data_IF_650557736044
#
_entry.id   IF_650557736044
#
_cell.length_a   1.000
_cell.length_b   1.000
_cell.length_c   1.000
_cell.angle_alpha   90.00
_cell.angle_beta   90.00
_cell.angle_gamma   90.00
#
_symmetry.space_group_name_H-M   'P 1'
#
loop_
_entity.id
_entity.type
_entity.pdbx_description
1 polymer ?
#
# COMPACT_ATOMS: atom_id res chain seq x y z
N UNK A 1 29.89 -24.06 11.83
CA UNK A 1 29.52 -22.71 12.86
C UNK A 1 29.12 -21.90 11.53
N UNK A 2 27.89 -21.23 11.55
CA UNK A 2 27.11 -20.51 11.12
C UNK A 2 27.74 -19.01 11.67
N UNK A 3 28.24 -18.46 11.10
CA UNK A 3 28.25 -16.92 11.68
C UNK A 3 26.98 -15.97 11.09
N UNK A 4 26.57 -15.55 12.47
CA UNK A 4 25.57 -14.81 12.00
C UNK A 4 26.21 -13.19 11.50
N UNK A 5 25.30 -12.99 9.93
CA UNK A 5 26.14 -11.80 9.55
C UNK A 5 25.04 -11.01 10.65
N UNK A 6 25.72 -9.92 10.68
CA UNK A 6 24.81 -8.77 12.04
C UNK A 6 23.87 -8.13 11.30
N UNK A 7 22.83 -7.84 11.35
CA UNK A 7 21.49 -7.02 11.22
C UNK A 7 22.31 -5.65 10.38
N UNK A 8 23.64 -5.45 10.95
CA UNK A 8 24.06 -3.85 10.02
C UNK A 8 24.64 -3.54 8.40
N UNK A 9 23.90 -4.61 7.87
CA UNK A 9 24.01 -4.22 6.67
C UNK A 9 22.92 -4.18 5.60
N UNK A 10 21.95 -3.95 6.53
CA UNK A 10 20.50 -3.56 5.43
C UNK A 10 20.53 -2.20 5.36
N UNK A 11 20.00 -1.44 4.62
CA UNK A 11 20.49 -0.23 4.17
C UNK A 11 19.12 0.32 4.36
N UNK A 12 18.08 -0.64 4.41
CA UNK A 12 16.85 -0.11 5.36
C UNK A 12 16.55 0.26 6.71
N UNK A 13 17.79 0.01 7.69
CA UNK A 13 17.24 0.11 9.04
C UNK A 13 18.31 1.06 9.27
N UNK A 14 17.85 2.35 10.00
CA UNK A 14 19.04 3.35 10.31
C UNK A 14 19.73 3.33 11.40
N UNK A 15 20.64 3.56 11.82
CA UNK A 15 21.31 3.83 12.76
C UNK A 15 20.52 3.71 14.03
N UNK A 16 20.45 3.81 15.97
CA UNK A 16 19.36 3.84 16.62
C UNK A 16 20.55 5.03 17.22
N UNK A 17 19.57 6.55 16.90
CA UNK A 17 20.57 7.69 18.05
C UNK A 17 19.78 7.67 19.23
N UNK A 18 20.48 7.43 20.33
CA UNK A 18 20.03 7.86 21.76
C UNK A 18 19.23 8.60 22.19
N UNK A 19 20.26 10.24 21.42
CA UNK A 19 19.81 11.09 21.75
C UNK A 19 18.30 11.92 21.62
N UNK A 20 17.89 11.21 21.03
CA UNK A 20 16.45 11.75 20.47
C UNK A 20 15.53 11.36 21.27
N UNK A 21 16.04 10.21 22.20
CA UNK A 21 14.84 9.48 22.96
C UNK A 21 14.99 9.33 24.18
N UNK A 22 14.34 9.47 25.03
CA UNK A 22 13.71 9.70 26.71
C UNK A 22 14.16 8.31 27.41
N UNK A 23 15.80 7.76 27.19
CA UNK A 23 16.30 6.74 27.70
C UNK A 23 17.10 6.93 28.91
N UNK A 24 17.31 6.10 30.12
CA UNK A 24 18.82 6.65 30.89
C UNK A 24 19.51 5.57 30.74
N UNK A 25 20.85 6.31 30.55
CA UNK A 25 22.47 5.50 29.94
C UNK A 25 22.35 4.02 30.51
N UNK A 26 21.86 3.85 31.59
CA UNK A 26 21.75 2.54 32.32
C UNK A 26 21.55 1.35 31.38
N UNK A 27 20.09 1.57 30.52
CA UNK A 27 19.12 0.90 29.79
C UNK A 27 19.03 0.53 28.30
N UNK A 28 20.25 1.48 28.08
CA UNK A 28 20.25 1.84 26.40
C UNK A 28 20.93 0.21 25.96
N UNK A 29 21.52 -0.59 26.82
CA UNK A 29 21.86 -1.78 25.97
C UNK A 29 20.81 -2.57 25.97
N UNK A 30 19.98 -3.24 27.25
CA UNK A 30 18.91 -3.96 26.81
C UNK A 30 17.69 -3.17 25.63
N UNK A 31 17.62 -1.99 25.74
CA UNK A 31 16.69 -1.33 24.91
C UNK A 31 17.28 -2.01 23.29
N UNK A 32 18.38 -1.84 23.09
CA UNK A 32 19.37 -2.20 21.39
C UNK A 32 18.96 -4.17 21.42
N UNK A 33 19.03 -4.82 22.72
CA UNK A 33 18.46 -6.27 22.92
C UNK A 33 17.21 -6.14 21.91
N UNK A 34 16.86 -5.84 22.64
CA UNK A 34 14.95 -5.61 22.31
C UNK A 34 14.67 -5.38 21.04
N UNK A 35 15.56 -3.92 20.52
CA UNK A 35 14.95 -3.53 18.89
C UNK A 35 16.01 -4.34 17.93
N UNK A 36 16.68 -5.02 18.16
CA UNK A 36 17.38 -5.63 17.48
C UNK A 36 16.31 -6.96 17.35
N UNK A 37 15.54 -7.79 18.84
CA UNK A 37 14.50 -8.92 18.43
C UNK A 37 13.40 -8.31 17.17
N UNK A 38 13.00 -7.14 17.09
CA UNK A 38 11.82 -6.69 16.13
C UNK A 38 12.18 -6.05 15.52
N UNK A 39 13.33 -5.46 14.59
CA UNK A 39 13.87 -5.08 13.79
C UNK A 39 13.77 -6.42 12.18
N UNK A 40 13.30 -6.09 11.39
CA UNK A 40 13.12 -7.15 10.19
C UNK A 40 13.95 -6.59 9.02
N UNK A 41 14.77 -8.06 8.68
CA UNK A 41 14.70 -7.66 7.33
C UNK A 41 13.07 -8.16 6.26
N UNK A 42 12.99 -7.42 5.97
CA UNK A 42 11.91 -8.09 4.61
C UNK A 42 12.54 -8.76 3.21
N UNK A 43 11.61 -9.59 2.76
CA UNK A 43 12.77 -10.28 1.52
C UNK A 43 13.42 -9.50 0.61
N UNK A 44 14.77 -9.65 0.27
CA UNK A 44 15.06 -8.20 -0.50
C UNK A 44 14.18 -8.03 -1.81
N UNK A 45 14.15 -6.54 -2.11
CA UNK A 45 13.77 -5.85 -3.06
C UNK A 45 14.26 -5.85 -4.69
N UNK A 46 14.24 -7.61 -4.64
CA UNK A 46 14.99 -8.24 -6.14
C UNK A 46 14.08 -9.04 -6.94
N UNK A 47 13.45 -7.78 -8.08
CA UNK A 47 12.34 -8.46 -8.87
C UNK A 47 12.30 -9.68 -9.08
N UNK A 48 11.01 -10.64 -9.45
CA UNK A 48 11.42 -12.02 -10.13
C UNK A 48 11.59 -12.05 -11.10
N UNK A 49 12.76 -12.28 -11.86
CA UNK A 49 13.48 -12.00 -13.30
C UNK A 49 12.15 -12.36 -14.22
N UNK A 50 11.40 -12.32 -13.81
CA UNK A 50 10.30 -13.09 -15.10
C UNK A 50 8.96 -12.42 -15.22
N UNK A 51 8.80 -10.82 -14.59
CA UNK A 51 7.76 -10.25 -14.86
C UNK A 51 8.33 -8.78 -15.51
N UNK A 52 7.99 -8.33 -16.63
CA UNK A 52 8.05 -6.89 -17.36
C UNK A 52 7.18 -5.72 -16.62
N UNK A 53 7.49 -5.78 -15.05
CA UNK A 53 7.13 -4.86 -14.44
C UNK A 53 7.44 -3.17 -15.43
N UNK A 54 6.85 -1.87 -15.45
CA UNK A 54 7.02 -1.00 -15.90
C UNK A 54 7.82 -0.53 -14.79
N UNK A 55 8.62 -0.03 -15.54
CA UNK A 55 10.19 0.75 -14.96
C UNK A 55 9.60 1.99 -13.46
N UNK A 56 8.61 3.04 -14.27
CA UNK A 56 7.95 4.00 -13.37
C UNK A 56 7.54 3.65 -12.46
N UNK A 57 6.17 2.60 -12.59
CA UNK A 57 5.94 1.75 -10.93
C UNK A 57 6.25 1.41 -10.43
N UNK A 58 7.65 0.48 -10.89
CA UNK A 58 8.42 -0.35 -9.99
C UNK A 58 9.14 0.76 -8.77
N UNK A 59 10.38 1.61 -9.77
CA UNK A 59 10.56 2.97 -8.88
C UNK A 59 9.33 3.68 -8.03
N UNK A 60 8.19 4.20 -7.89
CA UNK A 60 7.38 4.56 -7.07
C UNK A 60 6.95 3.36 -6.26
N UNK A 61 6.74 1.99 -6.59
CA UNK A 61 6.14 1.27 -5.30
C UNK A 61 7.12 1.19 -4.41
N UNK A 62 8.55 0.52 -5.53
CA UNK A 62 9.79 0.55 -4.31
C UNK A 62 9.96 1.24 -3.11
N UNK A 63 10.17 2.80 -3.42
CA UNK A 63 10.11 3.72 -2.92
C UNK A 63 9.11 3.36 -1.67
N UNK A 64 7.39 3.56 -2.01
CA UNK A 64 6.56 3.44 -0.91
C UNK A 64 6.53 2.00 -0.05
N UNK A 65 7.38 1.32 -0.74
CA UNK A 65 7.39 -0.26 0.45
C UNK A 65 8.71 0.41 1.12
N UNK A 66 10.28 0.72 0.79
CA UNK A 66 10.86 1.66 1.75
C UNK A 66 10.51 2.19 2.71
N UNK A 67 9.25 3.22 2.37
CA UNK A 67 9.26 3.93 3.33
C UNK A 67 7.87 3.11 4.56
N UNK A 68 7.30 2.42 3.83
CA UNK A 68 6.91 0.79 4.99
C UNK A 68 7.67 0.63 5.95
N UNK A 69 8.84 -0.03 5.40
CA UNK A 69 9.99 -0.72 6.03
C UNK A 69 10.90 0.26 6.71
N UNK A 70 10.45 1.03 6.50
CA UNK A 70 11.39 2.27 7.93
C UNK A 70 10.13 2.73 8.79
N UNK A 71 9.20 2.89 8.04
CA UNK A 71 8.21 3.29 9.62
C UNK A 71 8.00 1.74 10.16
N UNK A 72 7.80 0.63 9.87
CA UNK A 72 7.70 -0.57 10.66
C UNK A 72 9.36 -0.77 11.63
N UNK A 73 10.45 -0.64 10.82
CA UNK A 73 11.95 -0.67 11.30
C UNK A 73 12.03 0.61 12.55
N UNK A 74 11.97 1.80 12.47
CA UNK A 74 12.67 3.11 12.58
C UNK A 74 11.31 3.62 13.60
N UNK A 75 10.19 3.54 12.83
CA UNK A 75 9.29 4.08 13.86
C UNK A 75 8.36 3.27 14.95
N UNK A 76 7.92 1.84 14.73
CA UNK A 76 6.88 1.17 15.09
C UNK A 76 7.95 0.38 16.16
N UNK A 77 9.12 -0.43 15.78
CA UNK A 77 10.07 -1.48 16.76
C UNK A 77 10.71 -0.37 17.81
N UNK A 78 11.26 0.98 17.08
CA UNK A 78 11.78 1.95 18.11
C UNK A 78 10.57 1.89 19.39
N UNK A 79 9.62 1.90 18.88
CA UNK A 79 8.64 2.60 20.09
C UNK A 79 8.27 1.40 21.12
N UNK A 80 8.19 0.03 20.32
CA UNK A 80 8.28 -1.19 21.06
C UNK A 80 9.20 -1.14 21.80
N UNK A 81 10.58 -1.34 21.44
CA UNK A 81 11.63 -1.37 22.45
C UNK A 81 11.64 -0.71 23.53
N UNK A 82 11.33 0.51 23.12
CA UNK A 82 11.45 1.89 24.27
C UNK A 82 9.94 1.27 25.37
N UNK A 83 9.03 0.82 24.86
CA UNK A 83 8.15 0.32 25.80
C UNK A 83 8.70 -0.60 26.91
N UNK A 84 8.96 -1.38 26.11
CA UNK A 84 9.38 -2.88 26.73
C UNK A 84 10.50 -2.31 27.31
N UNK A 85 11.78 -2.03 27.47
CA UNK A 85 12.58 -1.37 28.32
C UNK A 85 11.90 -0.28 29.21
N UNK A 86 11.26 0.42 29.67
CA UNK A 86 10.41 1.21 30.78
C UNK A 86 9.69 0.98 31.19
N UNK A 87 8.75 -0.67 30.49
CA UNK A 87 8.29 -1.66 31.23
C UNK A 87 9.00 -2.28 32.30
N UNK A 88 10.20 -2.78 32.14
CA UNK A 88 10.56 -3.94 32.83
C UNK A 88 11.94 -2.59 34.41
N UNK A 89 11.88 -1.49 33.70
CA UNK A 89 12.31 -0.44 34.98
C UNK A 89 11.49 0.48 35.75
N UNK A 90 10.50 0.18 35.70
CA UNK A 90 9.44 1.37 35.87
C UNK A 90 9.71 2.17 36.91
N UNK A 91 9.93 1.58 38.07
CA UNK A 91 10.24 2.61 39.04
C UNK A 91 11.35 3.95 38.54
N UNK A 92 12.27 3.84 37.27
CA UNK A 92 13.00 5.07 36.84
C UNK A 92 12.33 5.44 35.84
N UNK A 93 11.00 5.15 35.42
CA UNK A 93 10.25 6.11 34.51
C UNK A 93 8.99 6.67 34.92
N UNK A 94 8.61 7.59 34.25
CA UNK A 94 7.35 7.89 35.04
C UNK A 94 6.09 7.49 33.81
N UNK A 95 4.87 7.46 34.53
CA UNK A 95 4.18 6.98 34.49
C UNK A 95 3.08 7.59 32.92
N UNK A 96 3.03 9.10 32.90
CA UNK A 96 3.21 9.52 31.53
C UNK A 96 3.58 9.22 30.90
N UNK A 97 5.24 9.35 30.66
CA UNK A 97 6.53 8.73 29.60
C UNK A 97 5.79 7.61 29.38
N UNK A 98 5.80 6.70 29.91
CA UNK A 98 5.41 4.64 29.26
C UNK A 98 4.16 5.36 28.84
N UNK A 99 2.79 5.99 29.46
CA UNK A 99 1.86 6.07 28.54
C UNK A 99 2.14 6.79 27.26
N UNK A 100 2.63 7.96 27.07
CA UNK A 100 2.62 8.20 26.05
C UNK A 100 3.95 7.42 24.46
N UNK A 101 4.59 6.76 25.02
CA UNK A 101 5.11 5.82 24.20
C UNK A 101 3.87 4.44 23.68
N UNK A 102 3.37 3.65 24.52
CA UNK A 102 2.35 3.20 24.42
C UNK A 102 0.95 3.50 23.30
N UNK A 103 0.87 5.12 23.52
CA UNK A 103 -0.43 5.28 22.78
C UNK A 103 0.31 5.80 21.25
N UNK A 104 1.28 6.42 21.46
CA UNK A 104 1.83 6.73 19.97
C UNK A 104 2.25 5.04 19.40
N UNK A 105 2.97 4.11 19.99
CA UNK A 105 3.23 3.01 19.38
C UNK A 105 1.01 2.46 18.53
N UNK A 106 0.84 2.27 19.61
CA UNK A 106 -0.76 1.64 18.92
C UNK A 106 -1.28 2.26 17.98
N UNK A 107 -1.07 3.65 17.55
CA UNK A 107 -1.55 4.86 16.72
C UNK A 107 -1.02 4.43 15.33
N UNK A 108 0.91 4.27 15.99
CA UNK A 108 1.62 3.41 14.55
C UNK A 108 1.35 2.32 13.97
N UNK A 109 0.78 0.90 14.54
CA UNK A 109 0.92 -0.19 14.32
C UNK A 109 -0.33 0.02 13.59
N UNK A 110 -1.20 0.38 13.95
CA UNK A 110 -2.44 0.73 13.56
C UNK A 110 -2.63 1.41 11.45
N UNK A 111 -1.87 2.56 12.10
CA UNK A 111 -1.75 3.24 10.77
C UNK A 111 -0.56 2.62 9.82
N UNK A 112 -0.07 2.07 10.19
CA UNK A 112 1.05 0.86 9.06
C UNK A 112 -0.21 0.15 8.47
N UNK A 113 -1.33 -0.28 8.84
CA UNK A 113 -2.48 -1.06 7.67
C UNK A 113 -2.72 -0.27 6.73
N UNK A 114 -3.14 1.30 7.24
CA UNK A 114 -3.70 2.00 6.63
C UNK A 114 -2.69 2.52 5.48
N UNK A 115 -1.52 2.43 5.32
CA UNK A 115 -0.53 2.78 4.31
C UNK A 115 -0.31 1.10 3.35
N UNK A 116 -0.54 -0.20 4.68
CA UNK A 116 -0.62 -0.98 3.40
C UNK A 116 -1.56 -1.09 2.41
N UNK A 117 -2.90 -0.80 2.88
CA UNK A 117 -3.92 -0.95 2.35
C UNK A 117 -3.81 0.45 1.46
N UNK A 118 -3.39 1.38 1.00
CA UNK A 118 -2.73 2.64 0.61
C UNK A 118 -1.98 2.38 -0.95
N UNK A 119 -1.09 1.83 -0.29
CA UNK A 119 -0.81 1.11 -1.62
C UNK A 119 -1.30 0.01 -2.80
N UNK A 120 -2.04 -0.53 -2.07
CA UNK A 120 -3.07 -1.16 -2.95
C UNK A 120 -4.02 -0.88 -3.52
N UNK A 121 -4.52 0.06 -3.16
CA UNK A 121 -5.42 1.15 -3.73
C UNK A 121 -5.20 1.50 -5.08
N UNK A 122 -3.38 2.19 -4.47
CA UNK A 122 -2.56 2.88 -6.17
C UNK A 122 -2.50 1.81 -7.17
N UNK A 123 -1.66 0.41 -6.25
CA UNK A 123 -1.06 -0.51 -7.43
C UNK A 123 -2.44 -1.37 -8.03
N UNK A 124 -3.42 -1.25 -7.85
CA UNK A 124 -4.60 -2.37 -8.55
C UNK A 124 -5.73 -0.79 -8.78
N UNK A 125 -5.24 0.68 -8.98
CA UNK A 125 -6.19 1.62 -9.49
C UNK A 125 -7.61 2.25 -8.99
N UNK A 126 -7.84 1.90 -8.01
CA UNK A 126 -9.27 1.66 -7.25
C UNK A 126 -9.72 3.22 -6.96
N UNK A 127 -8.39 3.82 -7.14
CA UNK A 127 -9.41 5.26 -6.86
C UNK A 127 -9.38 5.98 -5.94
N UNK A 128 -9.63 5.22 -4.37
CA UNK A 128 -10.15 5.45 -2.88
C UNK A 128 -9.60 6.54 -2.56
N UNK A 129 -9.71 7.62 -1.71
CA UNK A 129 -9.22 8.90 -1.16
C UNK A 129 -8.59 8.12 -0.13
N UNK A 130 -7.16 8.91 0.47
CA UNK A 130 -6.60 8.20 1.44
C UNK A 130 -7.19 9.02 2.89
N UNK A 131 -8.08 10.15 2.42
CA UNK A 131 -8.74 11.25 3.79
C UNK A 131 -9.75 11.60 3.66
N UNK A 132 -10.52 11.98 4.51
CA UNK A 132 -11.94 12.56 4.50
C UNK A 132 -11.04 14.22 3.90
N UNK A 133 -10.55 14.66 4.45
CA UNK A 133 -9.98 15.83 3.92
C UNK A 133 -9.38 15.99 2.98
N UNK A 134 -9.12 14.87 1.59
CA UNK A 134 -9.43 15.12 0.39
C UNK A 134 -10.79 14.73 -0.20
N UNK A 135 -11.44 14.22 0.54
CA UNK A 135 -12.97 13.96 0.16
C UNK A 135 -13.56 15.68 0.05
N UNK A 136 -13.18 16.29 1.55
CA UNK A 136 -13.76 17.98 1.44
C UNK A 136 -13.30 18.59 -0.09
N UNK A 137 -12.11 18.82 0.26
CA UNK A 137 -11.64 19.57 -0.57
C UNK A 137 -11.93 19.27 -1.68
N UNK A 138 -11.96 17.84 -2.68
CA UNK A 138 -12.43 17.74 -3.51
C UNK A 138 -13.73 18.24 -3.90
N UNK A 139 -14.69 18.03 -2.97
CA UNK A 139 -15.92 17.77 -3.12
C UNK A 139 -16.66 19.49 -3.79
N UNK A 140 -15.59 20.07 -2.75
CA UNK A 140 -15.70 22.15 -2.65
C UNK A 140 -15.29 22.40 -3.87
N UNK A 141 -14.15 21.72 -4.72
CA UNK A 141 -13.92 21.64 -5.76
C UNK A 141 -15.22 21.61 -7.14
N UNK A 142 -15.77 20.41 -6.83
CA UNK A 142 -16.68 19.77 -8.14
C UNK A 142 -17.99 20.77 -7.76
N UNK A 143 -18.59 21.40 -6.43
CA UNK A 143 -19.77 21.67 -6.22
C UNK A 143 -19.36 23.48 -7.05
N UNK A 144 -18.48 23.59 -7.67
CA UNK A 144 -18.30 24.86 -8.35
C UNK A 144 -17.66 24.98 -9.97
N UNK A 145 -18.78 25.61 -10.31
CA UNK A 145 -18.65 25.99 -12.09
C UNK A 145 -17.13 26.97 -12.15
N UNK A 146 -16.41 26.02 -12.63
CA UNK A 146 -15.22 26.97 -13.01
C UNK A 146 -15.12 26.78 -14.64
N UNK A 147 -14.98 28.01 -14.75
CA UNK A 147 -14.77 28.56 -16.51
C UNK A 147 -13.36 29.37 -16.58
N UNK A 148 -12.83 29.17 -17.74
CA UNK A 148 -11.37 29.69 -18.02
C UNK A 148 -12.44 30.90 -19.11
N UNK A 149 -12.18 32.30 -18.43
CA UNK A 149 -12.37 33.74 -18.49
C UNK A 149 -11.21 34.24 -19.49
N UNK A 150 -11.38 35.19 -20.70
CA UNK A 150 -10.50 36.01 -20.83
C UNK A 150 -10.53 37.66 -20.30
N UNK A 151 -9.87 37.98 -19.85
CA UNK A 151 -9.06 39.07 -18.97
C UNK A 151 -8.46 40.23 -19.47
N UNK A 152 -8.26 41.37 -21.04
CA UNK A 152 -7.29 41.88 -21.73
C UNK A 152 -5.92 40.72 -22.71
N UNK A 153 -5.66 40.37 -22.18
CA UNK A 153 -4.10 39.73 -23.48
C UNK A 153 -3.80 38.63 -22.29
N UNK A 154 -4.80 37.50 -21.18
CA UNK A 154 -4.68 36.59 -20.32
C UNK A 154 -5.34 35.75 -19.73
N UNK A 155 -5.41 35.30 -19.68
CA UNK A 155 -6.78 33.74 -19.19
C UNK A 155 -6.35 33.57 -17.81
N UNK A 156 -8.09 33.78 -17.23
CA UNK A 156 -8.03 34.01 -15.59
C UNK A 156 -9.10 32.29 -15.42
N UNK A 157 -9.44 31.75 -14.46
CA UNK A 157 -10.18 31.12 -14.12
C UNK A 157 -11.16 31.58 -12.70
N UNK A 158 -12.45 32.19 -13.42
CA UNK A 158 -13.56 32.27 -13.25
C UNK A 158 -14.50 31.30 -12.29
N UNK A 159 -14.98 31.25 -10.83
CA UNK A 159 -15.56 30.56 -10.37
C UNK A 159 -17.01 30.78 -10.48
N UNK A 160 -18.05 30.26 -10.50
CA UNK A 160 -19.21 30.44 -10.17
C UNK A 160 -20.04 29.35 -9.11
N UNK A 161 -21.54 29.59 -8.42
CA UNK A 161 -21.77 28.28 -7.70
C UNK A 161 -22.99 27.46 -8.90
N UNK A 162 -22.95 26.55 -8.78
CA UNK A 162 -24.28 26.11 -9.67
C UNK A 162 -25.32 26.31 -8.96
N UNK A 163 -26.56 25.67 -9.65
CA UNK A 163 -28.11 26.24 -8.69
C UNK A 163 -28.41 25.10 -8.04
N UNK A 164 -29.35 25.33 -6.60
CA UNK A 164 -29.15 24.43 -5.76
C UNK A 164 -29.38 23.07 -6.28
N UNK A 165 -30.48 22.79 -7.38
CA UNK A 165 -30.57 21.70 -8.13
C UNK A 165 -29.76 20.66 -8.56
N UNK A 166 -28.61 21.44 -9.25
CA UNK A 166 -27.73 21.13 -9.65
C UNK A 166 -26.63 20.65 -9.00
N UNK A 167 -26.67 21.41 -7.77
CA UNK A 167 -25.56 20.95 -6.35
C UNK A 167 -26.34 19.58 -5.71
N UNK A 168 -27.87 19.92 -5.61
CA UNK A 168 -28.18 18.17 -5.51
C UNK A 168 -27.69 17.29 -6.29
N UNK A 169 -27.75 17.33 -7.34
CA UNK A 169 -27.18 16.14 -8.27
C UNK A 169 -25.77 15.34 -8.55
N UNK A 170 -25.33 16.81 -8.19
CA UNK A 170 -23.83 16.52 -7.85
C UNK A 170 -23.42 16.12 -6.92
N UNK A 171 -23.76 16.11 -5.88
CA UNK A 171 -23.25 15.89 -4.38
C UNK A 171 -23.98 14.41 -4.57
N UNK A 172 -24.71 13.81 -4.70
CA UNK A 172 -25.48 12.49 -4.87
C UNK A 172 -24.37 11.60 -5.69
N UNK A 173 -23.88 12.44 -6.94
CA UNK A 173 -22.77 11.71 -7.14
C UNK A 173 -21.39 11.57 -6.86
N UNK A 174 -21.15 12.55 -6.00
CA UNK A 174 -19.70 12.62 -5.30
C UNK A 174 -20.06 11.80 -4.43
N UNK A 175 -21.10 11.68 -3.40
CA UNK A 175 -21.07 10.89 -2.32
C UNK A 175 -20.91 9.42 -3.33
N UNK A 176 -20.97 8.92 -4.23
CA UNK A 176 -20.57 8.14 -4.74
C UNK A 176 -19.42 7.77 -5.49
N UNK A 177 -19.15 8.72 -5.83
CA UNK A 177 -17.46 8.79 -6.02
C UNK A 177 -16.38 8.88 -5.19
N UNK A 178 -16.45 10.12 -4.40
CA UNK A 178 -15.16 10.12 -3.48
C UNK A 178 -15.32 9.44 -2.35
N UNK A 179 -14.64 7.95 -2.46
CA UNK A 179 -15.11 7.14 -1.33
C UNK A 179 -13.91 7.26 -0.62
N UNK A 180 -13.69 7.35 0.59
CA UNK A 180 -12.65 7.35 1.89
C UNK A 180 -12.64 6.32 2.03
N UNK A 181 -10.72 6.10 1.96
CA UNK A 181 -10.41 4.53 2.17
C UNK A 181 -10.29 4.33 3.94
N UNK A 182 -10.78 3.08 4.39
CA UNK A 182 -9.83 3.02 5.95
C UNK A 182 -10.03 1.21 5.44
N UNK A 183 -8.58 1.13 6.21
CA UNK A 183 -8.57 -0.54 6.01
C UNK A 183 -9.54 -1.44 6.60
N UNK A 184 -10.33 -1.21 7.36
CA UNK A 184 -11.89 -1.50 7.95
C UNK A 184 -12.69 -2.03 7.04
N UNK A 185 -12.77 -1.26 5.93
CA UNK A 185 -13.96 -1.00 5.01
C UNK A 185 -13.30 -1.58 3.26
N UNK A 186 -11.69 -1.56 3.54
CA UNK A 186 -10.83 -1.81 1.91
C UNK A 186 -11.40 -2.97 1.34
N UNK A 187 -11.95 -4.43 1.84
CA UNK A 187 -12.47 -5.23 0.80
C UNK A 187 -13.91 -4.89 0.42
N UNK A 188 -14.81 -4.30 1.68
CA UNK A 188 -16.13 -3.85 1.28
C UNK A 188 -16.02 -2.93 -0.18
N UNK A 189 -15.09 -2.20 -0.03
CA UNK A 189 -14.95 -0.96 -0.61
C UNK A 189 -14.52 -1.60 -2.35
N UNK A 190 -13.59 -2.23 -2.24
CA UNK A 190 -13.25 -3.08 -3.83
C UNK A 190 -14.64 -3.63 -4.02
N UNK A 191 -15.00 -4.98 -3.44
CA UNK A 191 -16.39 -5.31 -3.81
C UNK A 191 -17.55 -4.36 -4.43
N UNK A 192 -17.77 -3.04 -3.94
CA UNK A 192 -18.57 -2.40 -4.48
C UNK A 192 -18.25 -1.58 -5.66
N UNK A 193 -16.73 -1.13 -5.66
CA UNK A 193 -16.38 -0.45 -6.77
C UNK A 193 -16.58 -1.16 -7.93
N UNK A 194 -16.59 -2.69 -8.08
CA UNK A 194 -16.78 -3.63 -9.67
C UNK A 194 -15.64 -3.39 -10.13
N UNK A 195 -14.41 -2.65 -9.96
CA UNK A 195 -13.29 -2.26 -11.13
C UNK A 195 -12.58 -3.83 -11.13
N UNK A 196 -12.85 -4.15 -10.01
CA UNK A 196 -11.70 -5.56 -9.91
C UNK A 196 -12.08 -6.73 -9.25
N UNK A 197 -11.93 -8.14 -9.59
CA UNK A 197 -11.92 -9.41 -8.96
C UNK A 197 -11.24 -8.96 -7.52
N UNK A 198 -11.83 -10.01 -6.51
CA UNK A 198 -11.18 -10.30 -5.74
C UNK A 198 -10.44 -11.41 -5.67
N UNK A 199 -9.33 -11.64 -5.11
CA UNK A 199 -8.09 -12.55 -5.08
C UNK A 199 -7.82 -13.27 -3.89
N UNK A 200 -6.87 -14.28 -4.11
CA UNK A 200 -7.08 -15.12 -2.36
C UNK A 200 -5.76 -14.30 -1.41
N UNK A 201 -4.96 -13.51 -2.00
CA UNK A 201 -4.14 -13.07 -1.41
C UNK A 201 -4.69 -11.57 -0.86
N UNK A 202 -6.00 -10.92 -1.62
CA UNK A 202 -6.47 -10.10 -0.73
C UNK A 202 -7.50 -10.57 0.85
N UNK A 203 -7.76 -11.94 0.67
CA UNK A 203 -8.62 -13.26 2.12
C UNK A 203 -7.39 -13.16 2.57
N UNK A 204 -6.40 -13.47 1.86
CA UNK A 204 -5.11 -13.80 3.15
C UNK A 204 -4.77 -12.90 4.33
N UNK A 205 -4.55 -11.32 3.14
CA UNK A 205 -3.95 -10.14 4.11
C UNK A 205 -5.52 -9.88 4.90
N UNK A 206 -6.36 -9.40 4.62
CA UNK A 206 -7.93 -9.93 5.39
C UNK A 206 -7.98 -10.39 6.46
N UNK A 207 -7.50 -11.58 6.57
CA UNK A 207 -7.43 -12.66 7.69
C UNK A 207 -6.45 -12.04 8.81
N UNK A 208 -5.08 -11.86 8.00
CA UNK A 208 -4.32 -11.61 8.98
C UNK A 208 -4.55 -10.06 9.60
N UNK A 209 -5.13 -8.77 9.09
CA UNK A 209 -6.11 -7.77 9.48
C UNK A 209 -7.02 -7.99 10.20
N UNK A 210 -7.36 -8.90 10.07
CA UNK A 210 -8.98 -9.42 11.31
C UNK A 210 -8.73 -10.15 12.27
N UNK A 211 -7.40 -10.54 12.61
CA UNK A 211 -6.98 -12.03 13.82
C UNK A 211 -7.12 -10.89 14.45
N UNK A 212 -7.39 -11.75 15.91
CA UNK A 212 -7.38 -11.54 17.30
C UNK A 212 -6.49 -10.37 17.86
N UNK A 213 -5.05 -10.13 17.75
CA UNK A 213 -4.20 -9.16 18.09
C UNK A 213 -4.55 -7.88 17.37
N UNK A 214 -4.66 -7.68 16.09
CA UNK A 214 -5.19 -6.89 15.42
C UNK A 214 -7.05 -5.99 15.44
N UNK A 215 -7.64 -7.18 15.69
CA UNK A 215 -8.64 -6.68 16.02
C UNK A 215 -8.87 -5.70 17.16
N UNK A 216 -8.43 -6.70 18.13
CA UNK A 216 -8.22 -5.86 19.75
C UNK A 216 -7.59 -4.37 19.82
N UNK A 217 -6.59 -4.40 18.84
CA UNK A 217 -5.85 -3.04 18.91
C UNK A 217 -6.47 -2.01 18.17
N UNK A 218 -6.91 -2.31 17.25
CA UNK A 218 -8.13 -1.65 16.80
C UNK A 218 -9.48 -0.88 16.97
N UNK A 219 -9.84 -1.83 17.47
CA UNK A 219 -11.16 -2.01 18.01
C UNK A 219 -11.13 -1.30 19.60
N UNK A 220 -10.21 -1.26 20.25
CA UNK A 220 -10.79 -1.11 21.71
C UNK A 220 -9.47 -0.59 22.06
N UNK A 221 -7.96 -0.39 21.94
CA UNK A 221 -7.09 0.47 22.45
C UNK A 221 -6.56 1.15 21.61
N UNK A 222 -6.96 1.32 20.48
CA UNK A 222 -7.07 2.51 19.33
C UNK A 222 -7.90 3.56 19.96
N UNK A 223 -9.41 2.60 19.85
CA UNK A 223 -10.16 3.81 20.53
C UNK A 223 -10.26 4.26 21.57
N UNK A 224 -9.83 3.84 22.94
CA UNK A 224 -9.40 4.93 24.17
C UNK A 224 -8.11 5.36 23.52
N UNK A 225 -7.71 5.47 23.01
CA UNK A 225 -5.69 6.26 23.01
C UNK A 225 -7.08 7.82 22.49
N UNK A 226 -7.54 7.11 21.14
CA UNK A 226 -8.04 8.78 20.10
C UNK A 226 -9.17 9.31 20.79
N UNK A 227 -10.20 8.75 21.48
CA UNK A 227 -11.70 8.95 21.99
C UNK A 227 -12.11 9.27 23.41
N UNK A 228 -11.32 8.20 24.09
CA UNK A 228 -11.53 8.07 25.31
C UNK A 228 -10.28 8.40 26.41
N UNK A 229 -9.99 7.75 27.79
CA UNK A 229 -9.09 7.90 28.72
C UNK A 229 -7.57 7.94 27.79
N UNK A 230 -6.95 8.09 26.78
CA UNK A 230 -5.67 7.81 27.00
C UNK A 230 -4.70 7.99 27.93
N UNK A 231 -3.84 7.31 28.14
CA UNK A 231 -2.90 6.89 29.17
C UNK A 231 -1.58 8.02 29.66
N UNK A 232 -1.46 9.16 28.59
CA UNK A 232 -1.21 10.05 28.88
C UNK A 232 -2.30 11.38 29.78
N UNK A 233 -3.24 10.94 30.03
CA UNK A 233 -4.04 11.72 30.56
C UNK A 233 -4.26 11.12 32.21
N UNK A 234 -3.61 12.22 33.23
CA UNK A 234 -3.72 11.53 34.48
C UNK A 234 -4.84 11.60 35.32
N UNK A 235 -6.11 12.86 34.43
CA UNK A 235 -7.15 12.96 34.66
C UNK A 235 -8.19 12.69 33.34
N UNK A 236 -9.39 12.12 33.01
CA UNK A 236 -10.10 12.09 32.22
C UNK A 236 -11.75 12.38 32.71
N UNK A 237 -12.57 12.67 32.08
CA UNK A 237 -13.67 13.14 32.12
C UNK A 237 -14.64 12.26 31.36
N UNK A 238 -15.17 10.81 32.57
CA UNK A 238 -15.77 9.94 32.09
C UNK A 238 -17.00 10.29 31.27
N UNK A 239 -17.51 9.61 30.55
CA UNK A 239 -19.01 10.38 30.09
C UNK A 239 -20.34 10.67 31.11
N UNK A 240 -20.96 10.82 30.09
CA UNK A 240 -22.52 11.78 30.05
C UNK A 240 -22.91 11.42 31.46
N UNK A 241 -22.13 10.41 32.30
CA UNK A 241 -23.46 10.19 33.79
C UNK A 241 -22.35 10.09 34.95
N UNK A 242 -21.08 10.83 34.79
CA UNK A 242 -19.72 11.01 36.01
C UNK A 242 -19.11 12.12 35.69
N UNK A 243 -19.88 13.23 36.83
CA UNK A 243 -19.57 14.50 37.29
C UNK A 243 -18.26 14.89 37.73
N UNK A 244 -17.55 13.53 37.89
CA UNK A 244 -16.37 13.24 38.75
C UNK A 244 -15.03 13.56 37.76
N UNK A 245 -14.08 14.22 38.13
CA UNK A 245 -12.66 13.12 36.55
C UNK A 245 -12.62 12.39 37.46
N UNK A 246 -12.31 11.18 36.79
CA UNK A 246 -11.81 9.80 37.05
C UNK A 246 -10.16 9.82 36.23
N UNK A 247 -9.59 9.30 36.96
CA UNK A 247 -7.82 8.82 36.55
C UNK A 247 -8.68 8.35 34.87
N UNK A 248 -7.18 8.94 34.07
CA UNK A 248 -7.10 8.37 32.16
C UNK A 248 -6.58 6.74 32.98
N UNK A 249 -7.59 6.04 32.04
CA UNK A 249 -7.45 4.62 31.91
C UNK A 249 -6.09 3.90 33.31
N UNK A 250 -7.09 4.19 34.50
CA UNK A 250 -6.41 3.62 35.79
C UNK A 250 -6.01 2.14 36.10
N UNK A 251 -4.88 2.22 35.74
CA UNK A 251 -3.85 1.19 36.26
C UNK A 251 -4.59 0.40 37.85
N UNK A 252 -5.88 0.58 38.25
CA UNK A 252 -6.16 -0.05 39.17
C UNK A 252 -5.65 -1.31 39.36
N UNK A 253 -5.35 -2.42 38.30
CA UNK A 253 -4.45 -3.72 38.50
C UNK A 253 -3.67 -3.21 37.58
N UNK A 254 -2.58 -3.09 37.89
CA UNK A 254 -1.40 -2.43 36.87
C UNK A 254 -0.35 -3.59 36.04
N UNK A 255 -0.13 -4.08 36.99
CA UNK A 255 0.76 -5.24 35.81
C UNK A 255 0.23 -6.12 34.89
N UNK A 256 -1.21 -6.65 35.66
CA UNK A 256 -1.59 -7.95 34.21
C UNK A 256 -2.33 -6.95 32.64
N UNK A 257 -2.56 -5.94 32.98
CA UNK A 257 -3.21 -5.46 31.90
C UNK A 257 -2.18 -4.71 30.72
N UNK A 258 -1.02 -3.94 31.79
CA UNK A 258 -0.01 -3.96 31.06
C UNK A 258 0.88 -5.18 30.27
N UNK A 259 0.96 -6.23 31.03
CA UNK A 259 1.59 -7.18 30.15
C UNK A 259 0.58 -7.85 28.95
N UNK A 260 -0.75 -7.86 29.44
CA UNK A 260 -1.91 -8.55 28.41
C UNK A 260 -1.18 -7.26 26.69
N UNK A 261 -1.49 -6.05 27.32
CA UNK A 261 -1.30 -5.15 26.02
C UNK A 261 0.22 -5.02 25.40
N UNK A 262 1.10 -5.07 25.81
CA UNK A 262 2.72 -5.75 25.48
C UNK A 262 2.78 -7.06 25.01
N UNK A 263 2.04 -7.71 25.33
CA UNK A 263 1.77 -9.03 24.52
C UNK A 263 1.14 -8.95 23.40
N UNK A 264 -0.22 -8.51 23.34
CA UNK A 264 -0.60 -8.07 22.25
C UNK A 264 -0.20 -7.34 21.41
N UNK A 265 0.63 -6.25 21.57
CA UNK A 265 1.55 -5.26 20.47
C UNK A 265 2.32 -6.31 19.69
N UNK A 266 3.54 -6.83 20.92
CA UNK A 266 4.31 -8.69 20.39
C UNK A 266 3.46 -9.02 18.85
N UNK A 267 2.34 -9.93 19.56
CA UNK A 267 1.57 -10.59 18.59
C UNK A 267 1.31 -9.94 17.62
N UNK A 268 1.07 -8.73 17.50
CA UNK A 268 0.23 -7.46 16.15
C UNK A 268 1.34 -7.56 15.71
N UNK A 269 2.93 -7.09 15.55
CA UNK A 269 4.10 -6.88 15.37
C UNK A 269 4.41 -7.93 14.05
N UNK A 270 4.26 -9.40 14.80
CA UNK A 270 4.36 -10.63 13.87
C UNK A 270 3.55 -10.60 12.55
N UNK A 271 2.04 -10.10 13.01
CA UNK A 271 1.30 -10.05 12.22
C UNK A 271 1.22 -9.03 10.96
N UNK A 272 2.07 -7.79 11.48
CA UNK A 272 2.24 -6.94 10.55
C UNK A 272 3.16 -7.32 9.60
N UNK A 273 4.18 -7.76 10.55
CA UNK A 273 5.38 -8.25 9.89
C UNK A 273 4.49 -9.11 8.27
N UNK A 274 4.02 -10.36 8.27
CA UNK A 274 3.32 -10.83 7.52
C UNK A 274 2.47 -10.03 6.48
N UNK A 275 2.09 -8.79 7.12
CA UNK A 275 0.96 -8.41 6.16
C UNK A 275 1.57 -7.61 5.45
N UNK A 276 2.97 -6.60 5.66
CA UNK A 276 3.69 -6.12 4.73
C UNK A 276 4.15 -6.92 3.81
N UNK A 277 4.76 -7.98 4.25
CA UNK A 277 5.59 -8.94 3.45
C UNK A 277 4.55 -9.46 2.53
N UNK A 278 3.21 -9.41 2.81
CA UNK A 278 2.12 -10.31 1.56
C UNK A 278 1.68 -8.94 0.86
N UNK A 279 2.00 -7.62 1.17
CA UNK A 279 1.61 -6.60 -0.10
C UNK A 279 2.68 -6.56 -0.77
N UNK A 280 4.17 -6.48 -0.22
CA UNK A 280 4.94 -6.53 -1.23
C UNK A 280 5.03 -7.60 -2.17
N UNK A 281 4.50 -8.97 -1.56
CA UNK A 281 5.03 -10.20 -2.83
C UNK A 281 3.32 -9.75 -3.69
N UNK A 282 2.30 -9.48 -3.55
CA UNK A 282 1.12 -8.82 -4.39
C UNK A 282 1.63 -7.86 -5.55
N UNK A 283 2.76 -6.82 -4.93
CA UNK A 283 3.16 -5.83 -5.72
C UNK A 283 4.20 -6.29 -6.64
N UNK A 284 5.14 -7.19 -5.88
CA UNK A 284 6.24 -7.12 -6.75
C UNK A 284 6.40 -8.54 -7.54
N UNK A 285 5.37 -9.50 -7.02
CA UNK A 285 5.21 -10.55 -8.18
C UNK A 285 4.04 -10.22 -9.18
N UNK A 286 3.45 -9.02 -8.86
CA UNK A 286 2.86 -8.38 -10.44
C UNK A 286 1.01 -8.99 -10.06
N UNK A 287 0.70 -8.83 -8.65
CA UNK A 287 -0.50 -10.03 -8.54
C UNK A 287 -1.89 -8.99 -8.77
N UNK A 288 -2.14 -8.53 -10.48
CA UNK A 288 -3.04 -8.01 -10.89
C UNK A 288 -4.45 -8.40 -10.81
N UNK A 289 -5.69 -8.33 -9.80
CA UNK A 289 -6.71 -8.77 -10.20
C UNK A 289 -7.16 -8.03 -11.45
N UNK A 290 -7.51 -9.37 -12.63
CA UNK A 290 -8.61 -8.94 -13.52
C UNK A 290 -9.61 -8.08 -13.16
N UNK A 291 -10.61 -7.53 -14.31
CA UNK A 291 -11.95 -6.62 -14.31
C UNK A 291 -12.94 -7.81 -13.49
N UNK A 292 -13.75 -7.20 -12.73
CA UNK A 292 -14.65 -8.14 -12.41
C UNK A 292 -15.76 -8.62 -13.67
N UNK A 293 -15.51 -7.93 -14.80
CA UNK A 293 -16.12 -8.85 -16.24
C UNK A 293 -15.30 -9.91 -16.99
N UNK A 294 -13.72 -10.14 -16.47
CA UNK A 294 -13.26 -10.82 -16.81
C UNK A 294 -12.46 -11.80 -15.68
N UNK A 295 -13.18 -11.53 -14.44
CA UNK A 295 -12.71 -12.48 -13.47
C UNK A 295 -12.82 -14.13 -13.60
N UNK A 296 -11.39 -14.72 -13.59
CA UNK A 296 -11.19 -16.54 -13.74
C UNK A 296 -10.78 -16.43 -15.30
N UNK A 297 -10.65 -15.56 -16.21
CA UNK A 297 -10.24 -15.06 -17.36
C UNK A 297 -8.82 -15.13 -17.16
N UNK A 298 -7.90 -16.39 -18.50
CA UNK A 298 -6.78 -16.19 -18.79
C UNK A 298 -6.57 -15.41 -19.97
N UNK A 299 -5.16 -14.39 -19.75
CA UNK A 299 -5.14 -13.66 -20.96
C UNK A 299 -3.60 -14.49 -21.25
N UNK A 300 -3.30 -14.64 -22.48
CA UNK A 300 -2.28 -15.29 -23.26
C UNK A 300 -1.06 -14.36 -23.99
N UNK A 301 0.01 -14.13 -23.71
CA UNK A 301 0.86 -13.55 -24.47
C UNK A 301 1.64 -14.57 -25.39
N UNK A 302 3.16 -13.73 -26.23
CA UNK A 302 3.51 -14.48 -27.28
C UNK A 302 5.07 -13.80 -26.76
N UNK A 303 6.07 -14.71 -26.42
CA UNK A 303 7.11 -14.03 -26.10
C UNK A 303 8.17 -14.39 -27.59
N UNK A 304 8.91 -13.21 -28.14
CA UNK A 304 9.14 -13.49 -28.46
C UNK A 304 10.80 -13.24 -29.02
N UNK A 305 12.16 -13.93 -29.14
CA UNK A 305 13.31 -13.49 -29.23
C UNK A 305 14.01 -13.55 -30.36
N UNK A 306 15.07 -12.93 -30.25
CA UNK A 306 16.16 -12.89 -31.22
C UNK A 306 16.98 -13.59 -31.41
N UNK A 307 17.44 -14.94 -32.49
CA UNK A 307 18.72 -15.83 -32.42
C UNK A 307 19.92 -14.87 -32.28
N UNK A 308 19.82 -13.42 -32.92
CA UNK A 308 21.21 -12.94 -33.03
C UNK A 308 21.61 -11.93 -32.14
N UNK A 309 20.22 -11.62 -31.38
CA UNK A 309 21.23 -10.77 -30.34
C UNK A 309 20.59 -11.19 -28.84
N UNK A 310 20.52 -10.50 -27.97
CA UNK A 310 19.85 -10.45 -26.60
C UNK A 310 18.44 -9.38 -26.78
N UNK A 311 17.97 -9.14 -27.68
CA UNK A 311 16.58 -9.05 -27.84
C UNK A 311 15.43 -9.84 -27.43
N UNK A 312 14.49 -9.35 -26.70
CA UNK A 312 13.17 -10.04 -26.65
C UNK A 312 11.87 -9.02 -26.66
N UNK A 313 10.48 -9.56 -26.62
CA UNK A 313 9.65 -8.76 -26.92
C UNK A 313 8.76 -9.33 -26.84
N UNK A 314 7.40 -9.04 -26.60
CA UNK A 314 6.18 -9.39 -26.19
C UNK A 314 5.03 -8.92 -27.25
N UNK A 315 4.08 -10.11 -27.67
CA UNK A 315 2.70 -9.07 -28.20
C UNK A 315 1.54 -10.49 -27.15
N UNK A 316 0.44 -10.17 -27.81
CA UNK A 316 -0.99 -10.84 -27.53
C UNK A 316 -1.23 -11.85 -28.12
N UNK A 317 -1.36 -12.77 -27.89
CA UNK A 317 -1.95 -14.60 -28.63
C UNK A 317 -2.74 -13.84 -30.04
N UNK A 318 -3.72 -12.69 -29.41
CA UNK A 318 -4.70 -12.26 -30.71
C UNK A 318 -3.89 -11.86 -31.70
N UNK A 319 -3.28 -10.52 -31.71
CA UNK A 319 -2.06 -9.89 -32.58
C UNK A 319 -1.73 -11.16 -33.18
N UNK A 320 -0.65 -11.64 -32.36
CA UNK A 320 0.00 -12.56 -33.07
C UNK A 320 -0.51 -14.13 -34.38
N UNK A 321 -2.03 -14.50 -33.57
CA UNK A 321 -2.54 -15.24 -34.68
C UNK A 321 -3.00 -14.86 -35.34
N UNK A 322 -3.86 -13.38 -35.67
CA UNK A 322 -4.23 -12.42 -36.36
C UNK A 322 -2.85 -12.10 -37.94
N UNK A 323 -1.64 -12.05 -37.46
CA UNK A 323 -1.04 -11.86 -38.55
C UNK A 323 -0.09 -13.15 -38.62
N UNK A 324 -0.36 -14.44 -38.27
CA UNK A 324 0.29 -16.15 -38.41
C UNK A 324 -0.77 -15.88 -39.33
N UNK A 325 -2.18 -16.34 -38.92
CA UNK A 325 -3.10 -16.27 -40.04
C UNK A 325 -3.20 -16.26 -41.48
N UNK A 326 -2.65 -14.74 -41.65
CA UNK A 326 -2.28 -13.86 -42.69
C UNK A 326 -0.79 -14.33 -43.72
N UNK A 327 0.19 -15.72 -43.05
CA UNK A 327 1.34 -15.51 -43.54
C UNK A 327 2.39 -14.82 -43.17
N UNK A 328 2.57 -13.98 -42.21
CA UNK A 328 3.11 -12.64 -42.09
C UNK A 328 3.87 -12.62 -40.66
N UNK A 329 3.69 -14.00 -39.60
CA UNK A 329 4.77 -14.33 -38.91
C UNK A 329 6.12 -14.50 -39.36
N UNK A 330 6.46 -14.57 -40.16
CA UNK A 330 7.77 -14.56 -40.77
C UNK A 330 8.61 -13.25 -40.70
N UNK A 331 7.65 -12.03 -40.67
CA UNK A 331 8.13 -10.51 -40.62
C UNK A 331 8.75 -9.75 -39.57
N UNK A 332 8.54 -10.50 -38.15
CA UNK A 332 8.92 -9.62 -36.91
C UNK A 332 10.06 -9.66 -37.48
N UNK A 333 11.13 -8.54 -37.75
CA UNK A 333 12.34 -8.41 -37.83
C UNK A 333 12.74 -7.80 -36.41
N UNK A 334 13.96 -8.50 -35.92
CA UNK A 334 14.16 -7.84 -34.60
C UNK A 334 14.76 -6.44 -34.71
N UNK A 335 14.52 -4.95 -34.14
CA UNK A 335 14.90 -3.64 -34.28
C UNK A 335 16.29 -3.37 -33.93
N UNK A 336 16.84 -4.43 -33.52
CA UNK A 336 18.20 -3.88 -33.54
C UNK A 336 19.38 -4.67 -34.76
N UNK A 337 19.11 -5.99 -35.10
CA UNK A 337 19.82 -6.79 -35.86
C UNK A 337 19.23 -6.73 -37.31
N UNK A 338 17.74 -6.37 -37.64
CA UNK A 338 16.80 -6.94 -38.43
C UNK A 338 16.58 -8.84 -38.52
N UNK A 339 17.53 -9.24 -37.83
CA UNK A 339 16.74 -10.53 -38.09
C UNK A 339 15.72 -11.28 -37.56
N UNK A 340 14.94 -12.42 -38.41
CA UNK A 340 13.84 -12.77 -37.78
C UNK A 340 13.72 -12.83 -36.51
N UNK A 341 12.40 -12.72 -35.51
CA UNK A 341 12.54 -13.01 -34.29
C UNK A 341 11.68 -14.20 -34.58
N UNK A 342 12.05 -15.40 -33.47
CA UNK A 342 11.30 -16.82 -32.75
C UNK A 342 10.60 -16.87 -31.78
N UNK A 343 9.85 -17.72 -31.78
CA UNK A 343 8.80 -17.88 -30.56
C UNK A 343 9.74 -18.57 -29.42
N UNK A 344 9.83 -17.50 -28.33
CA UNK A 344 10.55 -18.54 -27.22
C UNK A 344 9.42 -19.35 -26.53
N UNK A 345 8.13 -18.67 -26.03
CA UNK A 345 6.99 -19.59 -25.46
C UNK A 345 5.67 -18.62 -25.39
N UNK A 346 4.88 -19.48 -25.16
CA UNK A 346 3.58 -19.05 -24.68
C UNK A 346 3.52 -18.36 -23.50
N UNK A 347 2.99 -16.68 -22.93
CA UNK A 347 2.88 -16.77 -21.39
C UNK A 347 1.51 -16.83 -21.31
N UNK A 348 1.00 -16.95 -20.22
CA UNK A 348 0.22 -16.78 -19.65
C UNK A 348 0.26 -15.24 -18.37
N UNK A 349 -0.69 -14.02 -18.58
CA UNK A 349 -0.47 -12.99 -18.05
C UNK A 349 -1.94 -12.20 -17.77
N UNK A 350 -2.08 -11.52 -16.54
CA UNK A 350 -2.84 -10.59 -16.34
C UNK A 350 -3.60 -9.62 -17.22
N UNK A 351 -4.73 -9.36 -16.98
CA UNK A 351 -5.36 -8.45 -17.95
C UNK A 351 -4.72 -7.19 -18.14
N UNK A 352 -4.15 -6.65 -17.42
CA UNK A 352 -3.53 -5.38 -17.15
C UNK A 352 -2.63 -5.53 -17.90
N UNK A 353 -1.83 -6.36 -17.65
CA UNK A 353 -0.28 -6.48 -18.70
C UNK A 353 -0.81 -6.98 -20.63
N UNK A 354 -2.01 -7.41 -20.65
CA UNK A 354 -2.67 -8.13 -21.48
C UNK A 354 -2.67 -6.62 -22.51
N UNK A 355 -3.70 -5.84 -22.16
CA UNK A 355 -4.04 -4.23 -22.59
C UNK A 355 -2.88 -3.64 -22.54
N UNK A 356 -2.20 -3.64 -21.57
CA UNK A 356 -0.55 -2.87 -21.60
C UNK A 356 -0.02 -2.71 -23.13
N UNK A 357 0.44 -4.38 -23.48
CA UNK A 357 0.38 -4.36 -24.95
C UNK A 357 -0.06 -5.08 -26.12
N UNK A 358 -1.31 -4.68 -25.87
CA UNK A 358 -2.68 -4.19 -26.99
C UNK A 358 -2.41 -2.47 -27.00
N UNK A 359 -1.74 -1.83 -25.77
CA UNK A 359 -1.80 -0.35 -26.16
C UNK A 359 -0.46 -0.14 -26.54
N UNK A 360 0.02 -0.46 -26.65
CA UNK A 360 1.58 -0.35 -26.99
C UNK A 360 1.52 -1.29 -28.20
N UNK A 361 0.88 -1.35 -29.10
CA UNK A 361 0.67 -1.87 -30.60
C UNK A 361 1.09 -1.10 -31.41
N UNK A 362 1.24 0.02 -31.04
CA UNK A 362 1.73 1.41 -31.76
C UNK A 362 3.29 1.08 -32.30
N UNK A 363 3.91 0.23 -31.25
CA UNK A 363 5.37 -0.42 -31.54
C UNK A 363 5.21 -1.29 -32.84
N UNK A 364 4.42 -1.84 -33.47
CA UNK A 364 4.11 -2.67 -34.52
C UNK A 364 3.03 -1.96 -35.52
N UNK A 365 2.70 -0.13 -35.18
CA UNK A 365 1.50 0.14 -35.73
C UNK A 365 2.41 0.71 -37.54
N UNK A 366 3.67 0.35 -38.05
CA UNK A 366 4.63 0.64 -38.87
C UNK A 366 4.61 -0.64 -39.98
N UNK A 367 4.10 -1.67 -38.67
CA UNK A 367 3.45 -3.21 -39.55
C UNK A 367 2.28 -2.96 -39.86
N UNK A 368 1.18 -2.85 -38.87
CA UNK A 368 -0.19 -2.68 -39.13
C UNK A 368 -1.14 -1.50 -40.26
N UNK A 369 -0.16 -0.58 -39.81
CA UNK A 369 -0.21 0.60 -41.22
C UNK A 369 -0.24 0.51 -42.77
N UNK A 370 0.98 -0.31 -42.61
CA UNK A 370 1.17 -0.85 -44.28
C UNK A 370 -0.05 -2.36 -44.30
N UNK A 371 -0.52 -2.66 -43.85
CA UNK A 371 -1.63 -3.79 -43.23
C UNK A 371 -2.88 -3.13 -43.84
N UNK A 372 -3.14 -2.26 -43.52
CA UNK A 372 -4.23 -1.40 -43.65
C UNK A 372 -4.36 -0.60 -45.09
N UNK A 373 -3.73 -0.06 -45.67
CA UNK A 373 -2.93 0.16 -47.24
C UNK A 373 -2.85 -1.31 -48.09
N UNK A 374 -2.94 -2.14 -47.51
CA UNK A 374 -2.59 -3.33 -48.81
C UNK A 374 -4.09 -4.28 -48.65
N UNK A 375 -5.01 -4.01 -47.89
CA UNK A 375 -6.53 -4.24 -47.74
C UNK A 375 -7.24 -2.90 -48.38
N UNK A 376 -7.45 -2.22 -48.84
CA UNK A 376 -7.76 -1.13 -49.08
C UNK A 376 -7.28 -0.98 -50.78
N UNK A 377 -6.64 -2.24 -51.73
CA UNK A 377 -6.31 -2.26 -53.12
C UNK A 377 -7.36 -3.66 -53.32
#
# INVERSE_FOLDING_TARGET
MHSKKSTSDNPLIQPFDYDCYYIHPEHRQELCEILEKYRRSFSSLKPSKTHMINPVEFGIFSCAFEEIVRFFNDDISIGLAHLMTMHNHLEDYSQRAVGFYLDNTILKVVSCWDYSFQILNQFWGLDFLSSARSREILSDIYQKRWKVVETGDSFTLACSDYSEKQLAEINEKLKQALVVLHADNFKKQVKRSKKIALIPELDRLMELFNSRPCKELRTQWRNHVTHGASMTFGLHISGINSTLPTEGLSFTHPAKRRDDMLCLLQQNMDVLQKGIQLVHDIVWDNIVPNSRQNSGKMFYGVQLDCPNCDFKDCMTQDVFDLLHAKGRVPHFDCPKCRSPLTILQHLEMAERDYNWLLFNVEKFEGHLQNYLKDSSS
#
